data_IF_043041688529
#
_entry.id   IF_043041688529
#
_cell.length_a   1.000
_cell.length_b   1.000
_cell.length_c   1.000
_cell.angle_alpha   90.00
_cell.angle_beta   90.00
_cell.angle_gamma   90.00
#
_symmetry.space_group_name_H-M   'P 1'
#
loop_
_entity.id
_entity.type
_entity.pdbx_description
1 polymer ?
#
# COMPACT_ATOMS: atom_id res chain seq x y z
N UNK A 1 83.15 -16.68 9.06
CA UNK A 1 82.97 -17.61 8.90
C UNK A 1 82.16 -18.68 10.17
N UNK A 2 80.95 -18.74 10.10
CA UNK A 2 80.11 -18.83 9.14
C UNK A 2 78.52 -19.41 9.66
N UNK A 3 77.53 -19.52 8.87
CA UNK A 3 76.21 -19.82 9.28
C UNK A 3 75.35 -19.16 10.38
N UNK A 4 74.32 -18.42 9.56
CA UNK A 4 73.22 -17.80 10.32
C UNK A 4 72.04 -18.96 9.42
N UNK A 5 71.58 -19.79 9.97
CA UNK A 5 70.37 -20.23 9.63
C UNK A 5 69.15 -19.31 10.31
N UNK A 6 68.37 -19.01 10.25
CA UNK A 6 67.57 -18.31 11.12
C UNK A 6 65.82 -18.38 10.02
N UNK A 7 65.19 -19.57 9.79
CA UNK A 7 63.77 -18.99 9.12
C UNK A 7 62.89 -17.89 9.45
N UNK A 8 62.10 -17.71 8.80
CA UNK A 8 61.48 -16.66 8.96
C UNK A 8 60.31 -16.99 8.06
N UNK A 9 59.38 -17.84 9.08
CA UNK A 9 58.21 -18.21 8.14
C UNK A 9 57.62 -16.47 7.64
N UNK A 10 57.23 -16.30 6.16
CA UNK A 10 56.08 -15.41 5.84
C UNK A 10 54.86 -15.73 6.46
N UNK A 11 54.11 -15.61 6.83
CA UNK A 11 52.83 -15.73 7.17
C UNK A 11 52.71 -14.26 5.94
N UNK A 12 51.66 -15.55 4.65
CA UNK A 12 51.02 -14.70 3.52
C UNK A 12 49.75 -14.35 4.07
N UNK A 13 50.00 -13.11 4.45
CA UNK A 13 48.83 -12.14 4.97
C UNK A 13 47.40 -12.85 3.51
N UNK A 14 46.69 -14.14 3.88
CA UNK A 14 45.98 -14.05 2.77
C UNK A 14 44.39 -13.21 2.40
N UNK A 15 44.52 -11.89 3.31
CA UNK A 15 43.49 -11.11 3.43
C UNK A 15 43.87 -9.83 2.60
N UNK A 16 44.56 -9.27 1.72
CA UNK A 16 44.94 -8.48 0.65
C UNK A 16 44.56 -8.27 -0.45
N UNK A 17 43.29 -9.45 -0.90
CA UNK A 17 42.61 -9.32 -1.91
C UNK A 17 41.35 -8.74 -2.10
N UNK A 18 40.22 -9.36 -0.76
CA UNK A 18 39.48 -8.82 0.01
C UNK A 18 38.89 -7.18 -0.48
N UNK A 19 38.25 -6.73 -1.64
CA UNK A 19 37.65 -5.81 -1.73
C UNK A 19 37.18 -5.26 -0.57
N UNK A 20 37.21 -3.72 -0.42
CA UNK A 20 36.38 -3.05 0.86
C UNK A 20 35.42 -3.42 0.62
N UNK A 21 34.16 -4.27 -0.22
CA UNK A 21 32.67 -3.74 -0.32
C UNK A 21 32.20 -5.40 0.32
N UNK A 22 33.09 -5.96 0.60
CA UNK A 22 33.10 -7.44 0.31
C UNK A 22 33.58 -7.79 2.32
N UNK A 23 33.95 -7.44 3.01
CA UNK A 23 34.14 -7.26 4.45
C UNK A 23 33.25 -7.54 4.99
N UNK A 24 32.81 -8.62 6.08
CA UNK A 24 32.02 -8.56 6.81
C UNK A 24 31.10 -9.56 6.23
N UNK A 25 30.63 -10.18 4.96
CA UNK A 25 29.69 -11.00 4.36
C UNK A 25 30.05 -12.35 5.04
N UNK A 26 29.50 -12.86 5.57
CA UNK A 26 29.59 -14.59 6.09
C UNK A 26 30.12 -15.46 4.98
N UNK A 27 30.85 -16.28 5.27
CA UNK A 27 31.87 -17.20 4.80
C UNK A 27 30.64 -17.65 3.33
N UNK A 28 30.58 -17.69 2.28
CA UNK A 28 30.00 -18.33 1.54
C UNK A 28 30.73 -19.57 1.11
N UNK A 29 30.55 -20.71 2.26
CA UNK A 29 31.15 -21.85 2.24
C UNK A 29 30.59 -22.83 3.19
N UNK A 30 29.71 -22.80 3.06
CA UNK A 30 28.60 -24.68 2.85
C UNK A 30 27.05 -24.24 2.29
N UNK A 31 26.70 -25.38 1.39
CA UNK A 31 25.28 -25.72 0.96
C UNK A 31 24.85 -24.97 0.27
N UNK A 32 25.49 -23.97 -0.87
CA UNK A 32 25.16 -22.87 -2.19
C UNK A 32 25.17 -23.68 -2.90
N UNK A 33 24.78 -24.61 -3.59
CA UNK A 33 24.86 -25.13 -5.15
C UNK A 33 24.84 -24.29 -6.27
N UNK A 34 24.35 -23.06 -5.92
CA UNK A 34 24.17 -21.96 -7.07
C UNK A 34 24.33 -20.90 -6.69
N UNK A 35 25.60 -20.35 -6.70
CA UNK A 35 25.52 -18.52 -6.14
C UNK A 35 25.17 -17.76 -7.31
N UNK A 36 24.60 -17.66 -8.67
CA UNK A 36 24.13 -16.83 -9.17
C UNK A 36 22.48 -17.01 -8.77
N UNK A 37 21.57 -18.39 -8.44
CA UNK A 37 20.35 -18.50 -7.75
C UNK A 37 20.18 -17.74 -6.55
N UNK A 38 21.54 -17.29 -5.82
CA UNK A 38 21.46 -16.54 -4.17
C UNK A 38 21.77 -15.34 -4.74
N UNK A 39 22.69 -14.98 -5.68
CA UNK A 39 22.75 -13.82 -5.42
C UNK A 39 21.49 -13.36 -6.50
N UNK A 40 20.44 -13.76 -7.32
CA UNK A 40 18.88 -13.52 -7.54
C UNK A 40 18.53 -13.10 -6.98
N UNK A 41 18.50 -13.83 -5.67
CA UNK A 41 17.48 -13.99 -4.41
C UNK A 41 17.78 -12.61 -3.99
N UNK A 42 18.83 -12.22 -3.73
CA UNK A 42 19.57 -11.07 -2.90
C UNK A 42 19.07 -9.45 -3.80
N UNK A 43 19.02 -9.55 -5.19
CA UNK A 43 18.26 -8.67 -6.39
C UNK A 43 16.63 -8.54 -5.89
N UNK A 44 15.99 -9.83 -5.63
CA UNK A 44 14.80 -10.16 -5.57
C UNK A 44 14.04 -9.33 -4.77
N UNK A 45 14.96 -9.26 -3.64
CA UNK A 45 14.04 -8.55 -2.32
C UNK A 45 14.85 -7.07 -2.02
N UNK A 46 15.24 -6.02 -3.02
CA UNK A 46 15.47 -5.01 -2.96
C UNK A 46 13.93 -3.81 -3.50
N UNK A 47 13.76 -3.68 -2.00
CA UNK A 47 11.96 -2.82 -1.58
C UNK A 47 12.98 -1.54 -1.67
N UNK A 48 12.38 -0.62 -2.07
CA UNK A 48 13.16 1.05 -1.52
C UNK A 48 13.75 0.74 -0.51
N UNK A 49 14.75 1.44 -0.38
CA UNK A 49 15.52 1.91 0.89
C UNK A 49 14.89 2.49 1.71
N UNK A 50 13.86 3.32 0.85
CA UNK A 50 12.96 4.42 2.27
C UNK A 50 12.18 3.73 3.25
N UNK A 51 12.26 2.50 3.36
CA UNK A 51 11.95 1.60 4.48
C UNK A 51 10.50 1.39 4.59
N UNK A 52 9.58 1.98 3.34
CA UNK A 52 8.20 1.44 2.77
C UNK A 52 8.13 0.17 3.36
N UNK A 53 8.63 -0.73 3.05
CA UNK A 53 8.14 -2.38 3.04
C UNK A 53 8.38 -2.65 4.43
N UNK A 54 8.67 -1.96 5.55
CA UNK A 54 8.96 -2.27 7.06
C UNK A 54 8.07 -1.77 7.81
N UNK A 55 7.54 -0.45 6.91
CA UNK A 55 6.28 0.50 8.38
C UNK A 55 5.53 1.13 7.62
N UNK A 56 4.63 1.59 7.67
CA UNK A 56 2.94 2.18 6.91
C UNK A 56 3.97 3.39 6.56
N UNK A 57 3.66 4.01 5.66
CA UNK A 57 4.25 6.00 5.54
C UNK A 57 3.21 6.40 4.41
N UNK A 58 2.65 7.20 5.10
CA UNK A 58 1.61 7.96 4.73
C UNK A 58 0.29 7.03 4.08
N UNK A 59 -0.17 6.11 4.90
CA UNK A 59 -1.15 5.35 4.26
C UNK A 59 -2.68 5.98 4.31
N UNK A 60 -3.18 6.08 2.95
CA UNK A 60 -4.82 6.59 3.02
C UNK A 60 -6.00 6.05 2.69
N UNK A 61 -6.84 6.67 3.25
CA UNK A 61 -8.28 5.86 3.21
C UNK A 61 -9.15 6.56 2.21
N UNK A 62 -9.89 5.85 1.47
CA UNK A 62 -10.70 6.50 0.29
C UNK A 62 -11.93 5.97 0.59
N UNK A 63 -12.59 7.52 0.58
CA UNK A 63 -14.40 7.60 0.43
C UNK A 63 -14.68 7.86 -0.83
N UNK A 64 -15.82 6.74 -0.97
CA UNK A 64 -16.11 7.04 -2.19
C UNK A 64 -17.51 7.06 -2.01
N UNK A 65 -18.46 8.34 -2.10
CA UNK A 65 -19.72 8.74 -1.97
C UNK A 65 -20.93 8.15 -3.66
N UNK A 66 -21.73 7.97 -3.94
CA UNK A 66 -22.57 7.85 -5.05
C UNK A 66 -22.05 8.72 -5.93
N UNK A 67 -21.93 10.36 -5.52
CA UNK A 67 -21.63 11.22 -6.23
C UNK A 67 -20.53 11.17 -6.92
N UNK A 68 -19.43 10.53 -6.58
CA UNK A 68 -17.74 10.94 -6.62
C UNK A 68 -17.91 9.70 -7.81
N UNK A 69 -16.41 10.40 -8.21
CA UNK A 69 -15.80 9.76 -9.93
C UNK A 69 -15.55 8.29 -9.41
N UNK A 70 -16.16 7.15 -9.94
CA UNK A 70 -15.38 5.93 -9.69
C UNK A 70 -14.70 5.08 -10.51
N UNK A 71 -14.37 6.26 -11.80
CA UNK A 71 -13.65 5.74 -12.71
C UNK A 71 -12.08 6.11 -11.98
N UNK A 72 -11.87 7.52 -11.75
CA UNK A 72 -10.63 8.02 -10.70
C UNK A 72 -10.61 6.78 -9.63
N UNK A 73 -11.20 6.80 -8.84
CA UNK A 73 -10.82 5.97 -7.75
C UNK A 73 -10.38 4.67 -8.47
N UNK A 74 -11.23 3.87 -9.35
CA UNK A 74 -10.97 2.29 -9.83
C UNK A 74 -9.53 3.00 -9.83
N UNK A 75 -8.66 3.61 -10.87
CA UNK A 75 -7.65 3.62 -11.31
C UNK A 75 -6.45 3.87 -10.54
N UNK A 76 -6.71 4.36 -9.50
CA UNK A 76 -5.78 4.79 -8.42
C UNK A 76 -6.00 3.37 -7.35
N UNK A 77 -6.97 3.04 -7.34
CA UNK A 77 -6.53 1.51 -6.59
C UNK A 77 -6.13 0.31 -7.21
N UNK A 78 -6.22 0.38 -8.97
CA UNK A 78 -5.80 -0.33 -9.55
C UNK A 78 -4.21 -0.27 -9.71
N UNK A 79 -3.79 1.05 -9.93
CA UNK A 79 -2.59 1.83 -9.88
C UNK A 79 -1.43 0.96 -8.64
N UNK A 80 -2.06 1.34 -7.43
CA UNK A 80 -1.51 1.03 -5.92
C UNK A 80 -1.71 -0.47 -5.94
N UNK A 81 -2.34 -1.41 -6.53
CA UNK A 81 -2.21 -2.51 -6.30
C UNK A 81 -1.26 -3.36 -6.70
N UNK A 82 -0.65 -2.62 -8.33
CA UNK A 82 0.20 -3.11 -8.59
C UNK A 82 1.64 -3.14 -7.92
N UNK A 83 1.76 -2.13 -6.95
CA UNK A 83 2.71 -2.11 -6.56
C UNK A 83 2.47 -1.19 -4.41
N UNK A 84 1.73 -2.69 -4.15
CA UNK A 84 1.32 -2.16 -2.70
C UNK A 84 1.49 -1.93 -1.43
N UNK A 85 3.49 -1.57 -1.73
CA UNK A 85 3.79 -1.42 -0.87
C UNK A 85 4.58 0.44 -1.25
N UNK A 86 4.72 0.68 -0.36
CA UNK A 86 5.23 2.63 -0.96
C UNK A 86 4.83 3.49 -0.04
N UNK A 87 4.91 4.89 -0.44
CA UNK A 87 4.44 5.83 0.35
C UNK A 87 3.13 6.84 -0.14
N UNK A 88 2.81 6.78 0.98
CA UNK A 88 0.98 7.26 0.53
C UNK A 88 0.11 6.71 -0.72
N UNK A 89 0.05 5.28 -0.18
CA UNK A 89 -0.61 4.17 -1.08
C UNK A 89 -2.57 4.33 -0.05
N UNK A 90 -3.16 3.87 -1.09
CA UNK A 90 -4.61 3.61 -0.95
C UNK A 90 -4.65 2.33 0.15
N UNK A 91 -4.69 1.94 1.22
CA UNK A 91 -4.90 1.23 1.97
C UNK A 91 -6.19 0.47 2.30
N UNK A 92 -7.14 1.39 2.44
CA UNK A 92 -8.86 1.21 2.73
C UNK A 92 -9.91 1.90 1.85
N UNK A 93 -10.39 1.45 1.28
CA UNK A 93 -11.56 2.08 0.69
C UNK A 93 -12.88 2.11 0.77
N UNK A 94 -13.66 2.79 1.16
CA UNK A 94 -15.43 2.61 2.26
C UNK A 94 -15.74 3.00 0.41
N UNK A 95 -16.84 2.45 0.53
CA UNK A 95 -17.62 3.09 -1.47
C UNK A 95 -18.94 2.60 -0.72
N UNK A 96 -19.86 3.99 -1.11
CA UNK A 96 -21.34 4.01 -1.12
C UNK A 96 -22.21 2.61 -1.20
N UNK A 97 -22.83 2.00 -0.95
CA UNK A 97 -23.89 0.64 -1.18
C UNK A 97 -24.03 1.30 -3.13
N UNK A 98 -24.82 2.28 -3.43
CA UNK A 98 -25.38 1.67 -4.92
C UNK A 98 -24.22 1.79 -5.83
N UNK A 99 -22.91 2.11 -5.36
CA UNK A 99 -21.61 1.89 -6.26
C UNK A 99 -20.90 0.76 -6.23
N UNK A 100 -21.35 -0.32 -5.09
CA UNK A 100 -20.93 -1.11 -4.52
C UNK A 100 -20.17 -2.27 -5.53
N UNK A 101 -21.34 -2.68 -6.32
CA UNK A 101 -21.22 -4.03 -7.64
C UNK A 101 -20.51 -2.88 -8.51
N UNK A 102 -20.86 -1.96 -8.85
CA UNK A 102 -20.30 -1.47 -10.11
C UNK A 102 -18.24 -1.20 -9.65
N UNK A 103 -17.99 -0.85 -8.51
CA UNK A 103 -16.69 -0.72 -8.53
C UNK A 103 -15.66 -2.22 -8.36
N UNK A 104 -17.07 -3.18 -7.57
CA UNK A 104 -16.09 -4.67 -7.87
C UNK A 104 -16.49 -4.90 -9.32
N UNK A 105 -16.68 -5.01 -9.72
CA UNK A 105 -16.77 -5.29 -11.33
C UNK A 105 -15.80 -4.75 -11.98
N UNK A 106 -15.73 -3.37 -11.78
CA UNK A 106 -14.30 -2.47 -12.32
C UNK A 106 -13.36 -2.88 -12.51
N UNK A 107 -12.76 -3.25 -10.64
CA UNK A 107 -11.66 -3.70 -9.93
C UNK A 107 -11.55 -5.23 -10.81
N UNK A 108 -12.30 -6.02 -11.02
CA UNK A 108 -12.45 -7.42 -10.84
C UNK A 108 -11.55 -7.33 -12.76
N UNK A 109 -12.25 -6.61 -13.55
CA UNK A 109 -12.02 -6.41 -14.49
C UNK A 109 -10.84 -5.35 -15.02
N UNK A 110 -9.74 -5.20 -14.61
CA UNK A 110 -8.92 -4.02 -14.53
C UNK A 110 -7.75 -4.29 -13.55
N UNK A 111 -7.61 -5.30 -12.86
CA UNK A 111 -6.86 -6.18 -11.91
C UNK A 111 -5.37 -6.72 -13.09
N UNK A 112 -4.49 -5.96 -12.73
CA UNK A 112 -2.91 -6.75 -13.34
C UNK A 112 -2.09 -7.45 -12.47
N UNK A 113 -1.28 -8.26 -12.40
CA UNK A 113 -0.52 -9.10 -11.56
C UNK A 113 0.04 -7.90 -11.39
N UNK A 114 0.46 -8.08 -9.82
CA UNK A 114 1.40 -7.39 -8.88
C UNK A 114 2.93 -7.17 -9.15
N UNK A 115 3.51 -6.34 -8.73
CA UNK A 115 5.35 -6.86 -8.42
C UNK A 115 5.83 -8.03 -8.14
N UNK A 116 6.34 -8.54 -8.64
CA UNK A 116 6.67 -10.05 -8.28
C UNK A 116 7.63 -10.26 -6.56
N UNK A 117 8.14 -9.39 -6.89
CA UNK A 117 9.14 -8.93 -5.18
C UNK A 117 7.82 -9.25 -4.04
N UNK A 118 6.57 -9.13 -4.15
CA UNK A 118 5.24 -9.08 -3.34
C UNK A 118 5.02 -10.16 -3.22
N UNK A 119 4.95 -11.19 -4.11
CA UNK A 119 4.89 -12.67 -3.71
C UNK A 119 5.34 -13.33 -2.44
N UNK A 120 6.65 -13.05 -2.20
CA UNK A 120 7.46 -13.76 -1.76
C UNK A 120 7.70 -12.42 -0.53
N UNK A 121 6.91 -11.50 -0.36
CA UNK A 121 7.29 -10.35 1.35
C UNK A 121 6.69 -11.27 2.14
N UNK A 122 7.14 -11.25 3.07
CA UNK A 122 6.88 -11.63 4.94
C UNK A 122 5.62 -11.12 5.02
N UNK A 123 5.71 -10.05 5.53
CA UNK A 123 4.20 -9.12 5.90
C UNK A 123 2.88 -9.58 4.33
N UNK A 124 2.85 -9.59 3.69
CA UNK A 124 2.02 -10.45 2.99
C UNK A 124 1.60 -11.60 2.80
N UNK A 125 3.01 -12.53 2.87
CA UNK A 125 2.77 -13.87 3.12
C UNK A 125 1.78 -14.12 4.75
N UNK A 126 2.41 -13.26 5.34
CA UNK A 126 1.41 -13.17 6.88
C UNK A 126 -0.12 -12.82 6.34
N UNK A 127 -0.07 -11.96 5.75
CA UNK A 127 -1.48 -11.44 5.47
C UNK A 127 -2.36 -12.43 4.66
N UNK A 128 -1.77 -13.07 3.92
CA UNK A 128 -2.55 -14.41 3.06
C UNK A 128 -3.11 -15.23 4.75
N UNK A 129 -2.02 -15.69 5.40
CA UNK A 129 -2.64 -16.89 6.64
C UNK A 129 -3.38 -15.80 7.38
N UNK A 130 -3.55 -14.91 7.94
CA UNK A 130 -4.78 -14.35 8.42
C UNK A 130 -5.83 -14.36 7.73
N UNK A 131 -5.89 -13.71 5.82
CA UNK A 131 -7.07 -14.20 5.29
C UNK A 131 -8.15 -15.30 5.28
N UNK A 132 -6.99 -16.47 5.24
CA UNK A 132 -7.40 -17.85 5.46
C UNK A 132 -8.23 -18.25 6.24
N UNK A 133 -7.19 -17.62 7.68
CA UNK A 133 -7.83 -18.10 9.08
C UNK A 133 -9.06 -17.69 9.31
N UNK A 134 -9.23 -15.80 8.92
CA UNK A 134 -10.56 -15.49 9.65
C UNK A 134 -11.20 -15.81 8.09
N UNK A 135 -11.45 -16.86 7.15
CA UNK A 135 -12.23 -16.79 6.07
C UNK A 135 -12.70 -15.69 5.11
N UNK A 136 -11.30 -14.55 4.99
CA UNK A 136 -12.26 -13.42 4.94
C UNK A 136 -12.71 -13.65 3.43
N UNK A 137 -13.98 -12.92 2.76
CA UNK A 137 -14.39 -12.66 1.51
C UNK A 137 -13.43 -11.85 0.80
N UNK A 138 -12.63 -12.18 -0.69
CA UNK A 138 -11.53 -11.63 -0.98
C UNK A 138 -11.92 -10.92 -2.73
N UNK A 139 -11.66 -10.60 -3.20
CA UNK A 139 -11.26 -10.02 -5.04
C UNK A 139 -10.07 -10.02 -5.20
N UNK A 140 -9.48 -11.10 -6.32
CA UNK A 140 -8.53 -11.91 -6.89
C UNK A 140 -8.68 -12.18 -8.39
N UNK A 141 -7.64 -11.55 -9.23
CA UNK A 141 -7.70 -12.13 -10.45
C UNK A 141 -7.51 -13.92 -10.57
N UNK A 142 -8.97 -14.16 -11.16
CA UNK A 142 -9.14 -15.59 -10.98
C UNK A 142 -8.83 -16.68 -12.45
N UNK A 143 -7.88 -17.60 -12.23
CA UNK A 143 -7.34 -18.41 -13.48
C UNK A 143 -8.46 -19.21 -13.45
N UNK A 144 -9.14 -19.98 -14.41
CA UNK A 144 -10.04 -21.13 -14.67
C UNK A 144 -9.30 -22.13 -15.31
N UNK A 145 -9.54 -23.47 -15.01
CA UNK A 145 -9.12 -24.64 -15.86
C UNK A 145 -10.22 -24.83 -16.66
N UNK A 146 -9.76 -25.10 -17.88
CA UNK A 146 -10.86 -25.19 -19.27
C UNK A 146 -11.49 -26.99 -18.60
N UNK A 147 -10.24 -27.42 -18.02
CA UNK A 147 -10.78 -28.98 -17.38
C UNK A 147 -11.80 -28.89 -16.46
N UNK A 148 -11.69 -28.02 -15.74
CA UNK A 148 -13.46 -27.93 -14.06
C UNK A 148 -14.26 -27.03 -14.54
N UNK A 149 -15.26 -27.68 -15.56
CA UNK A 149 -16.53 -27.44 -15.44
C UNK A 149 -17.59 -27.13 -14.64
N UNK A 150 -17.31 -27.67 -13.60
CA UNK A 150 -17.24 -28.02 -12.69
C UNK A 150 -17.74 -26.53 -11.38
N UNK A 151 -16.63 -25.59 -11.32
CA UNK A 151 -16.24 -24.48 -10.65
C UNK A 151 -17.22 -23.62 -10.48
N UNK A 152 -17.85 -22.92 -10.36
CA UNK A 152 -18.81 -21.79 -10.13
C UNK A 152 -17.31 -20.51 -9.99
N UNK A 153 -16.29 -20.49 -9.71
CA UNK A 153 -15.49 -19.56 -9.20
C UNK A 153 -14.30 -19.80 -9.57
N UNK A 154 -13.13 -19.47 -10.22
CA UNK A 154 -11.55 -19.94 -10.34
C UNK A 154 -11.09 -19.45 -9.31
N UNK A 155 -9.57 -20.54 -9.30
CA UNK A 155 -8.63 -19.95 -8.43
C UNK A 155 -7.61 -19.28 -8.41
N UNK A 156 -7.19 -18.41 -7.57
CA UNK A 156 -6.66 -17.18 -7.36
C UNK A 156 -5.45 -17.54 -8.19
N UNK A 157 -5.31 -17.14 -9.60
CA UNK A 157 -3.74 -16.82 -10.17
C UNK A 157 -2.60 -16.17 -9.03
N UNK A 158 -1.74 -16.85 -9.28
CA UNK A 158 -0.32 -16.23 -8.57
C UNK A 158 0.32 -15.04 -8.98
N UNK A 159 0.61 -14.42 -8.19
CA UNK A 159 0.39 -13.09 -7.69
C UNK A 159 -0.54 -11.92 -8.35
N UNK A 160 -1.24 -12.45 -8.21
CA UNK A 160 -3.00 -11.73 -8.46
C UNK A 160 -3.11 -10.49 -7.04
N UNK A 161 -3.12 -9.58 -7.26
CA UNK A 161 -3.79 -8.57 -6.05
C UNK A 161 -4.71 -9.35 -5.49
N UNK A 162 -4.82 -8.69 -4.25
CA UNK A 162 -5.88 -9.57 -3.21
C UNK A 162 -6.79 -7.92 -2.81
N UNK A 163 -7.99 -7.78 -2.81
CA UNK A 163 -8.89 -6.85 -1.80
C UNK A 163 -9.86 -7.65 -1.11
N UNK A 164 -9.84 -7.36 0.42
CA UNK A 164 -10.32 -8.42 1.27
C UNK A 164 -11.43 -6.74 1.55
N UNK A 165 -12.88 -8.12 1.66
CA UNK A 165 -13.94 -7.35 2.06
C UNK A 165 -14.43 -7.36 2.69
N UNK A 166 -15.25 -5.73 3.59
CA UNK A 166 -15.64 -5.54 4.89
C UNK A 166 -15.08 -6.25 6.38
N UNK A 167 -13.92 -6.19 5.64
CA UNK A 167 -12.81 -5.88 7.28
C UNK A 167 -12.06 -4.80 7.13
N UNK A 168 -11.38 -4.05 8.75
CA UNK A 168 -10.84 -3.14 8.37
C UNK A 168 -9.26 -3.33 8.64
N UNK A 169 -7.83 -2.69 8.01
CA UNK A 169 -7.07 -3.26 7.29
C UNK A 169 -5.88 -3.32 9.07
N UNK A 170 -6.43 -3.29 10.14
CA UNK A 170 -5.53 -3.69 11.40
C UNK A 170 -5.95 -4.77 11.78
N UNK A 171 -6.39 -5.53 11.25
CA UNK A 171 -6.83 -7.04 11.54
C UNK A 171 -5.40 -7.55 10.77
N UNK A 172 -4.82 -7.63 9.60
CA UNK A 172 -3.90 -7.63 8.72
C UNK A 172 -2.57 -7.78 9.28
N UNK A 173 -2.25 -6.50 10.18
CA UNK A 173 -1.24 -5.96 10.72
C UNK A 173 -0.61 -4.88 11.03
N UNK A 174 0.39 -4.08 11.85
CA UNK A 174 0.96 -2.88 11.92
C UNK A 174 2.19 -2.34 11.33
N UNK A 175 1.85 -3.39 9.89
CA UNK A 175 3.17 -2.73 8.70
C UNK A 175 2.28 -3.32 7.85
N UNK A 176 3.06 -2.72 6.26
CA UNK A 176 2.31 -2.66 5.03
C UNK A 176 2.24 -4.38 4.10
N UNK A 177 0.75 -4.74 4.03
CA UNK A 177 0.33 -5.58 4.28
C UNK A 177 -0.17 -5.98 3.00
N UNK A 178 0.41 -5.14 1.80
CA UNK A 178 0.22 -5.78 0.18
C UNK A 178 -0.91 -5.89 -0.26
N UNK A 179 -1.96 -5.59 0.39
CA UNK A 179 -3.57 -5.50 0.45
C UNK A 179 -4.08 -4.24 0.54
N UNK A 180 -5.35 -4.30 -0.17
CA UNK A 180 -6.44 -3.20 0.14
C UNK A 180 -7.90 -3.76 0.77
N UNK A 181 -8.33 -3.10 1.36
CA UNK A 181 -9.48 -3.26 2.21
C UNK A 181 -10.61 -2.59 1.13
N UNK A 182 -11.95 -3.24 1.47
CA UNK A 182 -13.12 -2.33 0.52
C UNK A 182 -14.20 -3.12 1.80
N UNK A 183 -14.65 -2.12 1.92
CA UNK A 183 -15.81 -1.94 2.44
C UNK A 183 -16.95 -0.91 2.19
N UNK A 184 -18.54 -1.53 2.76
CA UNK A 184 -19.40 -0.46 1.90
C UNK A 184 -20.12 0.19 3.31
N UNK A 185 -20.59 1.21 2.77
CA UNK A 185 -21.47 2.16 3.68
C UNK A 185 -22.43 2.66 3.38
N UNK A 186 -24.07 2.89 3.96
CA UNK A 186 -24.95 3.29 3.05
C UNK A 186 -25.17 5.19 3.95
N UNK A 187 -24.83 5.39 4.71
CA UNK A 187 -24.89 6.66 5.54
C UNK A 187 -23.45 7.34 6.08
N UNK A 188 -23.58 8.68 5.91
CA UNK A 188 -22.39 9.69 6.29
C UNK A 188 -21.77 8.71 7.34
N UNK A 189 -22.75 8.48 8.45
CA UNK A 189 -22.48 8.03 9.80
C UNK A 189 -21.67 6.80 9.96
N UNK A 190 -22.38 5.77 8.98
CA UNK A 190 -21.37 4.84 8.86
C UNK A 190 -20.80 5.00 8.38
N UNK A 191 -20.17 5.73 7.44
CA UNK A 191 -18.42 5.66 6.48
C UNK A 191 -17.67 6.61 7.79
N UNK A 192 -18.43 7.23 8.60
CA UNK A 192 -17.62 7.98 9.62
C UNK A 192 -17.18 6.80 10.92
N UNK A 193 -18.14 6.16 11.23
CA UNK A 193 -17.43 4.70 12.39
C UNK A 193 -16.47 3.77 11.33
N UNK A 194 -16.85 3.56 10.11
CA UNK A 194 -15.74 2.65 9.49
C UNK A 194 -14.29 3.23 9.35
N UNK A 195 -13.95 4.80 8.99
CA UNK A 195 -13.53 5.21 9.40
C UNK A 195 -12.33 5.21 10.54
N UNK A 196 -13.11 5.61 11.50
CA UNK A 196 -12.64 5.22 12.76
C UNK A 196 -12.51 3.70 12.93
N UNK A 197 -12.94 2.88 12.81
CA UNK A 197 -12.71 1.72 13.40
C UNK A 197 -11.41 0.87 12.20
N UNK A 198 -10.80 1.87 11.44
CA UNK A 198 -9.80 0.61 10.88
C UNK A 198 -8.71 0.62 11.75
N UNK A 199 -8.50 1.53 12.96
CA UNK A 199 -7.18 1.04 13.99
C UNK A 199 -5.88 1.60 13.36
N UNK A 200 -5.61 2.00 12.57
CA UNK A 200 -4.60 2.05 11.53
C UNK A 200 -4.22 3.62 11.81
N UNK A 201 -3.04 3.95 11.81
CA UNK A 201 -2.81 5.33 12.25
C UNK A 201 -2.54 6.31 10.87
N UNK A 202 -3.05 6.19 10.04
CA UNK A 202 -4.04 6.57 8.68
C UNK A 202 -3.24 8.38 8.76
N UNK A 203 -2.79 8.74 7.48
CA UNK A 203 -2.45 10.12 7.71
C UNK A 203 -3.37 10.70 6.51
N UNK A 204 -4.03 10.32 5.72
CA UNK A 204 -4.82 11.22 4.55
C UNK A 204 -6.28 10.34 4.56
N UNK A 205 -7.19 11.37 4.69
CA UNK A 205 -8.82 10.76 3.99
C UNK A 205 -8.99 11.54 2.54
N UNK A 206 -9.17 10.60 1.70
CA UNK A 206 -9.48 11.16 0.30
C UNK A 206 -10.93 10.50 0.06
N UNK A 207 -11.72 12.05 0.06
CA UNK A 207 -12.82 12.28 -0.09
C UNK A 207 -13.60 12.34 -1.67
N UNK A 208 -14.39 11.52 -2.25
CA UNK A 208 -14.45 11.47 -3.35
C UNK A 208 -16.34 11.96 -3.52
N UNK A 209 -16.71 13.09 -3.64
CA UNK A 209 -18.12 13.34 -3.94
C UNK A 209 -18.37 14.04 -5.03
N UNK A 210 -19.51 14.78 -5.47
CA UNK A 210 -19.88 16.20 -6.26
C UNK A 210 -20.38 17.02 -5.19
N UNK A 211 -20.69 16.57 -3.85
CA UNK A 211 -21.57 17.38 -2.82
C UNK A 211 -20.27 17.73 -1.51
N UNK A 212 -20.03 19.10 -1.83
CA UNK A 212 -18.79 19.82 -0.90
C UNK A 212 -19.44 19.30 0.78
N UNK A 213 -20.51 19.60 0.80
CA UNK A 213 -21.44 19.63 1.85
C UNK A 213 -20.92 18.00 2.75
N UNK A 214 -20.55 16.99 1.95
CA UNK A 214 -20.73 15.12 2.68
C UNK A 214 -19.08 15.79 2.77
N UNK A 215 -18.52 16.40 2.11
CA UNK A 215 -16.75 16.26 2.21
C UNK A 215 -16.44 17.11 3.56
N UNK A 216 -17.29 18.14 4.04
CA UNK A 216 -16.86 19.23 5.25
C UNK A 216 -17.80 18.73 6.57
N UNK A 217 -18.92 17.82 6.68
CA UNK A 217 -19.72 17.15 7.34
C UNK A 217 -18.48 16.26 7.82
N UNK A 218 -17.75 15.61 7.28
CA UNK A 218 -16.88 14.51 7.81
C UNK A 218 -15.47 15.26 8.28
N UNK A 219 -15.31 15.89 8.14
CA UNK A 219 -14.12 16.49 7.94
C UNK A 219 -14.15 16.45 10.26
N UNK A 220 -14.68 17.31 10.84
CA UNK A 220 -15.16 17.81 12.07
C UNK A 220 -15.24 16.01 12.94
N UNK A 221 -15.78 15.43 12.32
CA UNK A 221 -16.27 14.02 12.85
C UNK A 221 -15.20 13.24 12.77
N UNK A 222 -14.20 13.24 11.80
CA UNK A 222 -12.81 12.57 11.69
C UNK A 222 -11.86 13.71 12.03
N UNK A 223 -11.29 13.58 13.30
CA UNK A 223 -10.74 15.17 14.21
C UNK A 223 -9.13 14.29 14.17
N UNK A 224 -9.67 12.70 14.49
CA UNK A 224 -8.23 12.14 14.35
C UNK A 224 -7.00 12.54 13.44
N UNK A 225 -7.74 12.42 11.76
CA UNK A 225 -6.81 12.46 10.50
C UNK A 225 -6.25 13.64 10.52
N UNK A 226 -5.18 14.09 10.39
CA UNK A 226 -4.71 15.47 10.30
C UNK A 226 -5.25 16.08 8.79
N UNK A 227 -5.39 15.11 7.48
CA UNK A 227 -4.93 15.81 6.32
C UNK A 227 -6.42 14.78 5.48
N UNK A 228 -6.64 16.18 4.69
CA UNK A 228 -8.14 15.13 3.80
C UNK A 228 -8.10 16.11 2.52
N UNK A 229 -8.33 14.78 1.18
CA UNK A 229 -8.55 15.60 -0.02
C UNK A 229 -9.59 15.08 -0.61
N UNK A 230 -10.23 16.49 -1.04
CA UNK A 230 -11.66 15.89 -2.32
C UNK A 230 -11.10 16.21 -3.75
N UNK A 231 -12.02 14.56 -4.04
CA UNK A 231 -11.61 14.59 -5.16
C UNK A 231 -10.55 14.53 -6.08
N UNK A 232 -9.32 13.95 -4.94
CA UNK A 232 -7.41 14.63 -6.01
C UNK A 232 -7.14 13.43 -5.03
N UNK A 233 -6.35 12.85 -5.26
CA UNK A 233 -5.19 11.63 -4.68
C UNK A 233 -3.70 12.55 -4.91
N UNK A 234 -2.77 12.40 -3.99
CA UNK A 234 -1.24 12.51 -4.41
C UNK A 234 -1.01 14.09 -4.54
N UNK A 235 -1.67 14.63 -4.13
CA UNK A 235 -1.65 16.12 -3.88
C UNK A 235 -1.14 16.39 -2.67
N UNK A 236 -0.06 17.29 -2.89
CA UNK A 236 0.98 17.86 -1.36
C UNK A 236 -0.01 18.40 -0.36
N UNK A 237 0.12 18.42 1.17
CA UNK A 237 -0.61 19.65 1.59
C UNK A 237 0.24 20.87 1.94
N UNK A 238 -0.16 22.00 2.18
CA UNK A 238 0.48 23.53 2.22
C UNK A 238 -0.14 23.93 3.60
N UNK A 239 0.50 23.52 5.09
CA UNK A 239 0.11 23.87 6.04
C UNK A 239 0.09 25.39 6.59
N UNK A 240 1.12 26.28 5.63
CA UNK A 240 1.87 27.15 6.19
C UNK A 240 0.41 28.44 5.67
N UNK A 241 -0.65 27.85 5.18
CA UNK A 241 -1.23 29.16 4.57
C UNK A 241 -2.66 28.67 4.90
N UNK A 242 -3.54 29.62 5.81
CA UNK A 242 -4.94 29.35 6.20
C UNK A 242 -5.80 29.23 5.17
N UNK A 243 -5.68 30.00 3.91
CA UNK A 243 -6.41 29.55 2.44
C UNK A 243 -5.60 30.03 1.31
N UNK A 244 -5.45 29.18 0.59
CA UNK A 244 -4.38 29.59 -0.84
C UNK A 244 -4.98 29.24 -1.64
N UNK A 245 -4.91 29.52 -3.36
CA UNK A 245 -5.24 28.68 -4.34
C UNK A 245 -4.01 28.39 -4.86
N UNK A 246 -3.28 27.72 -5.56
CA UNK A 246 -1.89 27.56 -6.48
C UNK A 246 -2.08 26.42 -7.07
N UNK A 247 -1.73 26.53 -8.61
CA UNK A 247 -1.65 25.37 -9.24
C UNK A 247 -2.85 24.45 -9.66
N UNK A 248 -4.30 25.40 -9.68
CA UNK A 248 -5.59 24.83 -9.93
C UNK A 248 -6.28 23.84 -8.56
N UNK A 249 -5.34 23.88 -7.55
CA UNK A 249 -5.70 23.62 -6.32
C UNK A 249 -6.17 24.75 -5.45
N UNK A 250 -7.27 24.51 -3.93
CA UNK A 250 -7.74 25.43 -2.87
C UNK A 250 -7.08 24.21 -1.89
N UNK A 251 -6.23 25.06 -1.24
CA UNK A 251 -5.49 24.42 0.18
C UNK A 251 -6.40 25.69 1.41
N UNK A 252 -6.46 24.57 2.55
CA UNK A 252 -7.05 25.57 3.79
C UNK A 252 -6.58 24.72 4.75
N UNK A 253 -6.61 25.15 5.45
CA UNK A 253 -6.62 24.97 6.91
C UNK A 253 -7.56 25.60 8.26
N UNK A 254 -7.76 24.22 8.44
CA UNK A 254 -9.05 24.46 9.70
C UNK A 254 -8.77 24.19 11.23
N UNK A 255 -9.13 25.01 12.09
CA UNK A 255 -9.07 24.37 13.19
C UNK A 255 -10.22 23.58 13.91
N UNK A 256 -9.99 22.47 14.47
CA UNK A 256 -11.01 21.36 14.89
C UNK A 256 -10.83 20.88 16.45
N UNK A 257 -11.78 21.48 17.08
CA UNK A 257 -11.20 20.98 18.61
C UNK A 257 -9.90 21.75 19.31
N UNK A 258 -9.26 22.30 18.46
CA UNK A 258 -7.70 23.06 18.88
C UNK A 258 -6.80 22.35 17.51
N UNK A 259 -7.13 21.06 17.37
CA UNK A 259 -6.11 20.54 16.15
C UNK A 259 -6.41 21.44 14.59
N UNK A 260 -4.92 21.32 13.92
CA UNK A 260 -5.15 21.43 12.62
C UNK A 260 -5.14 20.76 11.95
N UNK A 261 -6.40 20.81 10.78
CA UNK A 261 -6.55 20.07 9.97
C UNK A 261 -6.35 20.49 8.15
N UNK A 262 -5.57 20.12 7.66
CA UNK A 262 -5.66 20.43 5.99
C UNK A 262 -6.57 19.94 5.23
N UNK A 263 -6.98 20.54 4.14
CA UNK A 263 -7.52 20.20 3.40
C UNK A 263 -7.06 20.64 1.78
N UNK A 264 -6.79 20.01 0.72
CA UNK A 264 -6.66 19.69 -0.19
C UNK A 264 -7.88 19.87 -1.51
N UNK A 265 -8.42 20.43 -2.22
CA UNK A 265 -8.89 20.01 -3.59
C UNK A 265 -9.14 20.81 -4.82
N UNK A 266 -9.19 20.43 -5.86
CA UNK A 266 -9.14 21.18 -7.73
C UNK A 266 -10.59 21.81 -7.28
N UNK A 267 -9.96 23.24 -7.99
CA UNK A 267 -10.80 24.56 -8.39
C UNK A 267 -11.35 24.03 -9.80
N UNK A 268 -10.88 23.47 -10.55
CA UNK A 268 -11.42 22.52 -11.89
C UNK A 268 -12.31 21.33 -11.54
N UNK A 269 -13.35 21.19 -12.04
CA UNK A 269 -13.86 19.54 -12.31
C UNK A 269 -12.62 19.24 -13.72
N UNK A 270 -12.51 18.36 -14.05
CA UNK A 270 -11.74 17.47 -14.51
C UNK A 270 -12.40 16.77 -15.22
N UNK A 271 -13.89 17.42 -15.91
CA UNK A 271 -14.55 16.07 -17.25
C UNK A 271 -13.64 15.41 -18.15
N UNK A 272 -12.80 14.56 -17.76
CA UNK A 272 -12.36 13.16 -18.36
C UNK A 272 -13.70 12.09 -18.89
#
# INVERSE_FOLDING_TARGET
MGDHGGGADKEVDEDSDILPRFKGLPNIVEGVEDIFSHLQKRHVYLYPENGTHKKWVQPQIMVLFATGNLSQVVDTVIRDLKHPIGIGLVTSVLVQEPLRQAIVRRLRNRMELMDERIENHPNFQNTLKVIDRLNCRTLFMEEYDPADKQRLSGVRQPNSPIIVLDFPQIYFGDKPTAIVTLNTFRTLSEAIKLCNREGLQFDTVSIWTNKLSEGYDMVPALSRFPNFRFNCINVPFDSKVMVAVRRNYHYEVLANGGDLTTIVFPIRHYSH
#
